data_IF_664982793348
#
_entry.id   IF_664982793348
#
_cell.length_a   1.000
_cell.length_b   1.000
_cell.length_c   1.000
_cell.angle_alpha   90.00
_cell.angle_beta   90.00
_cell.angle_gamma   90.00
#
_symmetry.space_group_name_H-M   'P 1'
#
loop_
_entity.id
_entity.type
_entity.pdbx_description
1 polymer ?
#
# COMPACT_ATOMS: atom_id res chain seq x y z
N UNK A 1 -1.50 15.91 -4.65
CA UNK A 1 -2.51 16.55 -3.83
C UNK A 1 -2.80 14.93 -2.90
N UNK A 2 -2.81 15.43 -1.42
CA UNK A 2 -3.00 14.34 -0.21
C UNK A 2 -4.20 14.41 -0.26
N UNK A 3 -4.85 13.73 0.43
CA UNK A 3 -6.44 13.99 1.60
C UNK A 3 -5.79 13.11 2.95
N UNK A 4 -5.60 13.41 4.18
CA UNK A 4 -5.42 12.52 5.41
C UNK A 4 -6.69 12.72 5.92
N UNK A 5 -7.11 11.25 6.85
CA UNK A 5 -8.26 11.80 7.35
C UNK A 5 -7.60 11.79 9.40
N UNK A 6 -7.91 12.67 10.06
CA UNK A 6 -8.08 12.56 11.59
C UNK A 6 -7.94 11.31 12.06
N UNK A 7 -7.49 11.06 13.49
CA UNK A 7 -7.21 9.46 13.95
C UNK A 7 -8.80 8.99 14.06
N UNK A 8 -9.26 8.03 13.35
CA UNK A 8 -10.27 7.13 13.93
C UNK A 8 -10.04 5.85 14.50
N UNK A 9 -11.77 5.32 15.67
CA UNK A 9 -11.91 4.43 15.83
C UNK A 9 -12.98 3.46 15.04
N UNK A 10 -13.13 3.35 14.26
CA UNK A 10 -14.27 2.87 13.68
C UNK A 10 -14.38 2.98 12.29
N UNK A 11 -14.55 1.49 11.32
CA UNK A 11 -14.63 1.99 9.60
C UNK A 11 -15.20 2.68 9.04
N UNK A 12 -16.78 2.93 10.33
CA UNK A 12 -17.72 4.27 10.22
C UNK A 12 -17.28 5.44 9.80
N UNK A 13 -16.70 5.86 10.78
CA UNK A 13 -15.96 7.17 11.00
C UNK A 13 -14.72 7.47 9.95
N UNK A 14 -13.78 6.58 9.61
CA UNK A 14 -13.27 6.19 8.79
C UNK A 14 -13.86 6.71 7.54
N UNK A 15 -14.73 5.63 7.16
CA UNK A 15 -15.32 6.12 6.16
C UNK A 15 -16.38 7.57 5.26
N UNK A 16 -16.57 7.41 6.44
CA UNK A 16 -17.14 9.16 6.52
C UNK A 16 -16.51 10.58 6.51
N UNK A 17 -15.20 10.23 6.83
CA UNK A 17 -14.05 11.15 6.83
C UNK A 17 -13.84 10.86 5.41
N UNK A 18 -12.90 9.76 4.62
CA UNK A 18 -12.67 9.56 3.41
C UNK A 18 -13.73 10.52 2.51
N UNK A 19 -15.16 9.94 2.76
CA UNK A 19 -16.18 10.36 1.62
C UNK A 19 -15.85 12.25 1.84
N UNK A 20 -15.56 12.48 3.16
CA UNK A 20 -15.83 14.05 3.11
C UNK A 20 -14.14 14.88 1.99
N UNK A 21 -13.13 14.02 2.91
CA UNK A 21 -11.51 14.62 1.79
C UNK A 21 -11.81 14.12 0.11
N UNK A 22 -12.20 13.09 -0.36
CA UNK A 22 -13.31 13.01 -1.86
C UNK A 22 -13.82 14.25 -2.24
N UNK A 23 -14.82 14.30 -1.58
CA UNK A 23 -15.56 15.44 -2.33
C UNK A 23 -15.21 16.66 -2.14
N UNK A 24 -14.18 17.19 -1.14
CA UNK A 24 -13.28 18.29 -0.79
C UNK A 24 -12.71 18.39 -2.29
N UNK A 25 -11.93 17.80 -2.41
CA UNK A 25 -10.57 17.30 -3.39
C UNK A 25 -11.42 17.70 -4.97
N UNK A 26 -12.18 16.84 -4.81
CA UNK A 26 -13.04 17.31 -6.36
C UNK A 26 -13.69 18.61 -6.73
N UNK A 27 -14.20 18.84 -5.83
CA UNK A 27 -14.96 20.30 -5.27
C UNK A 27 -13.50 21.74 -5.76
N UNK A 28 -12.36 21.36 -5.36
CA UNK A 28 -11.05 21.85 -5.63
C UNK A 28 -10.91 21.76 -6.73
N UNK A 29 -10.80 20.54 -7.51
CA UNK A 29 -10.26 20.26 -8.73
C UNK A 29 -11.31 20.99 -9.99
N UNK A 30 -12.96 21.05 -9.62
CA UNK A 30 -13.25 21.48 -10.84
C UNK A 30 -13.29 22.99 -10.99
N UNK A 31 -13.12 23.82 -9.61
CA UNK A 31 -12.92 25.44 -9.56
C UNK A 31 -11.35 25.31 -10.25
N UNK A 32 -10.75 24.82 -11.33
CA UNK A 32 -9.54 24.79 -11.21
C UNK A 32 -9.75 24.10 -12.62
N UNK A 33 -11.03 23.89 -13.53
CA UNK A 33 -11.49 23.15 -14.69
C UNK A 33 -10.78 22.08 -14.60
N UNK A 34 -10.27 21.38 -13.80
CA UNK A 34 -9.32 19.53 -13.61
C UNK A 34 -10.60 18.67 -12.75
N UNK A 35 -9.65 17.14 -13.03
CA UNK A 35 -10.57 16.15 -12.39
C UNK A 35 -9.42 15.52 -11.29
N UNK A 36 -9.81 15.09 -10.19
CA UNK A 36 -8.85 14.30 -9.96
C UNK A 36 -9.29 12.92 -10.22
N UNK A 37 -7.78 11.75 -10.75
CA UNK A 37 -7.74 10.49 -10.88
C UNK A 37 -7.14 9.56 -9.83
N UNK A 38 -8.30 8.19 -9.75
CA UNK A 38 -7.85 7.81 -8.33
C UNK A 38 -7.07 6.09 -9.05
N UNK A 39 -6.00 6.52 -9.41
CA UNK A 39 -5.12 5.63 -9.82
C UNK A 39 -3.44 5.41 -9.62
N UNK A 40 -2.81 4.23 -9.05
CA UNK A 40 -1.34 4.56 -8.45
C UNK A 40 -0.49 4.87 -9.08
N UNK A 41 -0.94 5.13 -10.70
CA UNK A 41 0.48 5.78 -11.69
C UNK A 41 -0.47 6.13 -12.78
N UNK A 42 0.59 7.24 -13.18
CA UNK A 42 -0.26 8.06 -14.58
C UNK A 42 -0.12 7.32 -15.85
N UNK A 43 -1.76 7.23 -16.37
CA UNK A 43 -2.30 6.76 -16.87
C UNK A 43 -2.44 7.04 -18.91
N UNK A 44 -2.04 8.36 -18.64
CA UNK A 44 -1.60 8.94 -20.08
C UNK A 44 -0.31 9.97 -20.07
N UNK A 45 0.38 10.63 -21.15
CA UNK A 45 1.68 10.61 -21.22
C UNK A 45 1.51 12.38 -20.79
N UNK A 46 1.81 13.34 -19.82
CA UNK A 46 2.15 14.65 -19.65
C UNK A 46 3.83 14.71 -19.51
N UNK A 47 3.52 16.16 -19.99
CA UNK A 47 4.79 16.56 -19.14
C UNK A 47 5.68 16.46 -18.23
N UNK A 48 6.83 16.12 -18.21
CA UNK A 48 7.14 15.97 -16.88
C UNK A 48 7.47 17.05 -16.13
N UNK A 49 6.80 17.90 -15.20
CA UNK A 49 6.35 19.11 -14.32
C UNK A 49 7.31 18.99 -13.11
N UNK A 50 7.91 18.63 -13.07
CA UNK A 50 9.13 18.71 -11.97
C UNK A 50 9.62 20.30 -11.89
N UNK A 51 9.14 20.84 -11.06
CA UNK A 51 9.18 22.05 -10.05
C UNK A 51 10.91 22.17 -9.67
N UNK A 52 11.55 22.93 -9.66
CA UNK A 52 12.92 22.70 -9.22
C UNK A 52 12.63 22.76 -7.11
N UNK A 53 12.58 22.03 -6.68
CA UNK A 53 12.67 21.37 -5.07
C UNK A 53 13.79 22.17 -4.69
N UNK A 54 13.71 22.47 -3.20
CA UNK A 54 14.65 22.88 -2.41
C UNK A 54 14.74 21.89 -1.32
N UNK A 55 15.81 22.19 -0.13
CA UNK A 55 15.66 22.14 0.58
C UNK A 55 15.90 20.61 0.95
N UNK A 56 15.66 19.64 1.69
CA UNK A 56 15.14 18.17 2.19
C UNK A 56 14.99 17.49 0.03
N UNK A 57 14.02 18.27 -0.20
CA UNK A 57 13.96 17.50 -1.62
C UNK A 57 14.93 17.58 -2.59
N UNK A 58 15.52 19.31 -2.44
CA UNK A 58 16.72 18.88 -3.84
C UNK A 58 17.62 18.04 -2.94
N UNK A 59 17.82 17.79 -2.25
CA UNK A 59 18.88 16.13 -2.01
C UNK A 59 17.93 14.91 -2.33
N UNK A 60 16.92 14.40 -2.18
CA UNK A 60 16.22 13.58 -2.95
C UNK A 60 16.53 13.67 -4.26
N UNK A 61 16.16 14.44 -5.11
CA UNK A 61 16.46 14.95 -6.35
C UNK A 61 17.96 14.53 -6.94
N UNK A 62 19.24 15.16 -6.14
CA UNK A 62 20.43 14.98 -6.27
C UNK A 62 20.67 13.29 -6.34
N UNK A 63 20.20 12.69 -4.76
CA UNK A 63 20.54 11.55 -4.74
C UNK A 63 20.18 10.35 -5.80
N UNK A 64 18.78 10.52 -6.13
CA UNK A 64 18.01 9.65 -6.73
C UNK A 64 17.85 9.94 -8.29
N UNK A 65 18.36 11.40 -8.89
CA UNK A 65 18.58 11.54 -10.19
C UNK A 65 17.87 10.64 -10.82
N UNK A 66 17.99 10.48 -12.40
CA UNK A 66 16.59 9.89 -13.02
C UNK A 66 15.80 8.90 -12.41
N UNK A 67 16.20 8.25 -11.48
CA UNK A 67 15.35 7.23 -10.81
C UNK A 67 13.02 7.92 -10.22
N UNK A 68 13.87 9.13 -9.79
CA UNK A 68 12.66 10.31 -9.25
C UNK A 68 12.47 11.13 -10.96
N UNK A 69 12.54 11.73 -11.72
CA UNK A 69 12.44 12.74 -12.78
C UNK A 69 11.47 12.51 -13.34
N UNK A 70 10.69 11.27 -13.51
CA UNK A 70 9.44 10.72 -13.91
C UNK A 70 8.72 9.79 -13.21
N UNK A 71 9.40 10.01 -11.60
CA UNK A 71 8.86 9.06 -10.43
C UNK A 71 6.92 10.09 -10.04
N UNK A 72 5.82 9.50 -10.59
CA UNK A 72 4.82 9.86 -10.43
C UNK A 72 3.46 8.95 -10.03
N UNK A 73 3.93 8.26 -8.04
CA UNK A 73 3.48 7.51 -7.70
C UNK A 73 2.44 7.62 -6.62
N UNK A 74 0.75 7.52 -6.41
CA UNK A 74 -0.06 7.26 -5.86
C UNK A 74 -0.24 6.37 -4.87
N UNK A 75 -0.10 6.32 -3.64
CA UNK A 75 -0.23 5.42 -2.56
C UNK A 75 -1.38 5.45 -1.75
N UNK A 76 -2.60 4.63 -1.64
CA UNK A 76 -3.14 4.52 -0.23
C UNK A 76 -2.52 4.11 1.09
N UNK A 77 -1.90 5.58 1.59
CA UNK A 77 -1.09 4.56 3.20
C UNK A 77 -2.38 4.16 4.33
N UNK A 78 -2.03 3.60 5.41
CA UNK A 78 -3.13 3.52 6.33
C UNK A 78 -2.23 3.68 7.25
N UNK A 79 -2.28 4.41 8.59
CA UNK A 79 -1.57 4.27 9.93
C UNK A 79 -2.94 3.40 10.99
N UNK A 80 -1.90 3.24 11.80
CA UNK A 80 -2.50 2.18 12.78
C UNK A 80 -1.56 2.67 14.30
N UNK A 81 -2.67 2.84 15.37
CA UNK A 81 -1.99 3.62 16.61
C UNK A 81 -1.15 2.67 17.28
N UNK A 82 0.27 2.82 17.62
CA UNK A 82 0.95 1.78 18.64
C UNK A 82 0.73 2.76 20.11
N UNK A 83 1.26 1.69 20.92
CA UNK A 83 1.54 2.25 22.18
C UNK A 83 2.82 2.86 22.69
N UNK A 84 4.29 2.39 21.72
CA UNK A 84 5.45 2.18 21.86
C UNK A 84 5.99 1.60 20.54
N UNK A 85 7.27 1.84 20.38
CA UNK A 85 8.35 1.86 19.04
C UNK A 85 8.71 0.67 19.12
N UNK A 86 8.49 -0.47 20.26
CA UNK A 86 9.54 -1.40 20.74
C UNK A 86 8.88 -2.82 20.23
N UNK A 87 7.12 -2.08 20.42
CA UNK A 87 5.61 -3.04 20.92
C UNK A 87 5.71 -2.96 18.71
N UNK A 88 6.05 -1.71 18.34
CA UNK A 88 5.75 -1.83 16.85
C UNK A 88 7.17 -2.19 16.14
N UNK A 89 8.44 -2.66 16.40
CA UNK A 89 8.86 -3.00 15.81
C UNK A 89 8.17 -5.02 15.86
N UNK A 90 8.16 -5.00 16.98
CA UNK A 90 7.94 -6.77 17.11
C UNK A 90 6.50 -7.08 16.39
N UNK A 91 5.47 -6.23 16.73
CA UNK A 91 4.28 -6.42 15.76
C UNK A 91 4.71 -6.36 14.20
N UNK A 92 5.70 -4.70 13.41
CA UNK A 92 6.09 -5.12 12.21
C UNK A 92 6.86 -6.59 11.62
N UNK A 93 7.65 -7.09 12.53
CA UNK A 93 8.19 -8.81 12.02
C UNK A 93 6.64 -9.61 11.81
N UNK A 94 5.62 -9.45 12.49
CA UNK A 94 4.41 -10.54 12.31
C UNK A 94 3.54 -9.92 11.01
N UNK A 95 4.13 -8.82 10.79
CA UNK A 95 2.89 -8.29 9.62
C UNK A 95 3.52 -8.96 8.10
N UNK A 96 4.82 -9.05 8.13
CA UNK A 96 5.41 -9.25 6.67
C UNK A 96 5.06 -10.36 6.16
N UNK A 97 4.47 -11.45 6.48
CA UNK A 97 4.49 -12.10 5.18
C UNK A 97 2.94 -11.62 4.62
N UNK A 98 1.47 -10.66 5.02
CA UNK A 98 0.66 -10.70 4.79
C UNK A 98 0.70 -9.49 3.48
N UNK A 99 1.89 -8.28 3.88
CA UNK A 99 2.57 -7.29 2.95
C UNK A 99 2.10 -7.43 1.48
N UNK A 100 2.40 -8.80 0.98
CA UNK A 100 1.68 -8.87 -0.67
C UNK A 100 0.51 -9.51 -0.72
N UNK A 101 -0.13 -9.99 0.16
CA UNK A 101 -1.83 -9.77 0.04
C UNK A 101 -2.49 -8.39 -0.01
N UNK A 102 -2.08 -7.86 0.90
CA UNK A 102 -2.71 -6.38 0.95
C UNK A 102 -2.21 -5.69 -0.67
N UNK A 103 -1.29 -5.96 -1.18
CA UNK A 103 -0.83 -5.31 -2.24
C UNK A 103 -1.65 -5.65 -3.75
N UNK A 104 -1.56 -7.25 -3.53
CA UNK A 104 -2.37 -7.74 -4.40
C UNK A 104 -4.48 -7.10 -4.74
N UNK A 105 -4.96 -7.11 -2.96
CA UNK A 105 -5.95 -6.42 -3.34
C UNK A 105 -6.17 -4.97 -3.76
N UNK A 106 -4.88 -4.76 -3.67
CA UNK A 106 -5.08 -2.77 -4.20
C UNK A 106 -4.55 -2.47 -5.33
N UNK A 107 -3.98 -3.38 -6.02
CA UNK A 107 -3.70 -3.22 -7.34
C UNK A 107 -4.18 -2.44 -8.25
N UNK A 108 -4.36 -1.15 -8.60
CA UNK A 108 -4.78 0.03 -9.18
C UNK A 108 -4.01 1.05 -10.16
N UNK A 109 -2.62 0.51 -10.56
CA UNK A 109 -1.68 1.24 -11.62
C UNK A 109 -1.33 0.12 -12.98
N UNK A 110 -2.03 0.01 -13.83
CA UNK A 110 -1.74 -0.95 -14.39
C UNK A 110 -1.07 -0.11 -15.93
N UNK A 111 -1.31 0.93 -15.94
CA UNK A 111 -0.76 1.65 -17.37
C UNK A 111 0.32 2.55 -16.52
N UNK A 112 1.24 3.10 -17.85
CA UNK A 112 2.52 4.34 -17.24
C UNK A 112 2.57 4.37 -18.62
N UNK A 113 2.48 5.73 -18.51
CA UNK A 113 2.33 6.98 -19.92
C UNK A 113 1.84 6.21 -21.14
N UNK A 114 0.33 6.11 -20.93
CA UNK A 114 -0.73 5.73 -22.51
C UNK A 114 -0.19 3.83 -22.73
N UNK A 115 0.63 3.47 -22.06
CA UNK A 115 0.62 1.73 -22.22
C UNK A 115 0.38 1.12 -20.97
N UNK A 116 -0.30 -0.17 -21.69
CA UNK A 116 -0.64 -1.35 -20.73
C UNK A 116 0.82 -2.10 -19.96
N UNK A 117 1.22 -2.10 -19.09
CA UNK A 117 2.69 -2.60 -18.61
C UNK A 117 2.43 -4.32 -18.26
N UNK A 118 1.43 -4.51 -18.26
CA UNK A 118 1.36 -6.39 -18.20
C UNK A 118 1.12 -6.51 -16.72
N UNK A 119 1.53 -5.52 -15.45
CA UNK A 119 1.50 -5.23 -14.45
C UNK A 119 -0.31 -5.16 -13.49
N UNK A 120 -0.43 -5.50 -12.26
CA UNK A 120 -1.28 -4.75 -12.04
C UNK A 120 -1.00 -3.76 -11.04
N UNK A 121 0.31 -3.39 -10.09
CA UNK A 121 0.77 -2.43 -9.53
C UNK A 121 2.05 -1.91 -10.33
N UNK A 122 2.15 -1.26 -11.36
CA UNK A 122 3.22 -0.86 -11.86
C UNK A 122 3.53 0.67 -10.91
N UNK A 123 2.97 1.16 -9.84
CA UNK A 123 3.79 1.90 -9.21
C UNK A 123 4.32 0.90 -8.17
N UNK A 124 4.07 -0.19 -7.75
CA UNK A 124 4.93 -1.35 -6.80
C UNK A 124 6.40 -1.34 -7.94
N UNK A 125 6.39 -1.54 -9.26
CA UNK A 125 7.75 -1.44 -10.04
C UNK A 125 8.60 -0.88 -9.72
N UNK A 126 7.55 0.57 -10.02
CA UNK A 126 8.49 1.58 -10.21
C UNK A 126 9.12 1.85 -8.41
N UNK A 127 8.13 1.37 -7.21
CA UNK A 127 8.47 1.70 -5.91
C UNK A 127 10.35 0.76 -5.53
N UNK A 128 9.97 -0.42 -6.41
CA UNK A 128 11.23 -1.36 -6.34
C UNK A 128 12.96 -1.05 -6.48
N UNK A 129 12.60 -0.07 -7.52
CA UNK A 129 14.05 0.64 -8.09
C UNK A 129 14.77 0.95 -6.89
N UNK A 130 13.81 1.55 -5.79
CA UNK A 130 14.34 1.99 -4.77
C UNK A 130 15.55 1.38 -3.93
N UNK A 131 16.97 1.52 -3.40
CA UNK A 131 17.68 1.07 -2.44
C UNK A 131 16.79 0.41 -1.52
N UNK A 132 16.94 -1.01 -1.17
CA UNK A 132 15.98 -1.38 0.20
C UNK A 132 14.53 -1.21 0.43
N UNK A 133 14.33 -0.81 -1.22
CA UNK A 133 12.41 -1.38 -0.89
C UNK A 133 12.20 -2.54 -0.41
N UNK A 134 10.66 -2.86 -0.47
CA UNK A 134 10.24 -3.85 -0.33
C UNK A 134 9.77 -4.25 1.57
N UNK A 135 9.44 -5.46 1.30
CA UNK A 135 9.10 -6.21 2.50
C UNK A 135 10.79 -5.86 3.82
N UNK A 136 9.98 -5.37 4.67
CA UNK A 136 11.19 -4.69 6.06
C UNK A 136 11.99 -6.27 6.21
N UNK A 137 13.53 -5.37 6.83
CA UNK A 137 14.24 -6.75 7.72
C UNK A 137 13.56 -7.36 8.67
N UNK A 138 14.02 -8.82 9.03
CA UNK A 138 13.26 -9.26 10.39
C UNK A 138 14.46 -8.38 11.59
N UNK A 139 13.62 -7.52 12.75
CA UNK A 139 14.12 -6.77 13.51
C UNK A 139 14.42 -7.47 14.56
N UNK A 140 15.49 -8.17 15.69
CA UNK A 140 15.56 -8.86 16.56
C UNK A 140 14.61 -7.34 18.04
N UNK A 141 14.94 -6.44 17.88
CA UNK A 141 14.58 -5.27 18.96
C UNK A 141 14.30 -3.86 18.10
N UNK A 142 14.10 -2.77 18.81
CA UNK A 142 14.18 -1.69 18.71
C UNK A 142 15.49 -1.11 17.70
N UNK A 143 16.33 -1.60 18.67
CA UNK A 143 17.88 -0.89 18.34
C UNK A 143 18.59 -1.48 16.48
N UNK A 144 17.96 -2.24 16.48
CA UNK A 144 18.33 -3.36 15.47
C UNK A 144 17.91 -2.54 14.41
N UNK A 145 16.48 -2.23 14.53
CA UNK A 145 15.76 -1.27 13.30
C UNK A 145 16.66 0.19 13.44
N UNK A 146 17.03 0.95 14.60
CA UNK A 146 16.85 2.33 14.32
C UNK A 146 18.91 1.73 13.64
N UNK A 147 19.31 0.97 14.08
CA UNK A 147 21.00 0.80 13.14
C UNK A 147 20.58 0.28 11.90
N UNK A 148 19.84 -0.32 11.38
CA UNK A 148 19.39 -0.35 10.24
C UNK A 148 18.99 0.62 9.41
N UNK A 149 17.97 1.78 9.60
CA UNK A 149 17.81 2.98 9.07
C UNK A 149 19.57 3.66 9.31
N UNK A 150 19.54 4.06 10.43
CA UNK A 150 20.99 4.90 10.25
C UNK A 150 22.16 4.01 8.95
N UNK A 151 22.39 2.99 9.18
CA UNK A 151 23.42 2.32 8.60
C UNK A 151 22.84 2.52 7.16
N UNK A 152 21.70 2.99 6.62
CA UNK A 152 21.37 3.22 4.88
C UNK A 152 21.49 4.70 4.88
N UNK A 153 21.28 5.65 6.32
CA UNK A 153 21.92 6.74 5.83
C UNK A 153 23.23 7.09 5.40
N UNK A 154 23.65 6.49 6.35
CA UNK A 154 25.16 6.27 5.94
C UNK A 154 25.97 6.01 5.40
N UNK A 155 25.77 4.94 4.30
CA UNK A 155 26.03 4.56 3.39
C UNK A 155 25.37 4.96 2.25
N UNK A 156 24.90 5.99 2.28
CA UNK A 156 24.10 7.10 1.17
C UNK A 156 22.97 6.40 0.31
N UNK A 157 22.21 5.36 0.89
CA UNK A 157 21.13 4.78 0.36
C UNK A 157 19.86 5.77 0.39
N UNK A 158 19.76 6.56 1.79
CA UNK A 158 18.76 7.26 2.15
C UNK A 158 19.23 8.78 2.93
N UNK A 159 18.10 9.71 2.46
CA UNK A 159 18.56 11.36 2.86
C UNK A 159 18.92 11.78 4.31
N UNK A 160 17.29 10.81 4.84
CA UNK A 160 17.65 10.96 6.40
C UNK A 160 16.95 9.50 6.99
N UNK A 161 16.60 9.49 8.27
CA UNK A 161 16.11 8.34 9.44
C UNK A 161 14.58 8.36 9.38
N UNK A 162 13.73 9.52 8.60
CA UNK A 162 12.58 9.62 8.06
C UNK A 162 12.17 9.11 6.80
N UNK A 163 12.89 8.68 6.07
CA UNK A 163 12.52 8.12 4.82
C UNK A 163 12.82 6.22 4.49
N UNK A 164 12.10 5.89 4.63
CA UNK A 164 12.44 4.06 3.89
C UNK A 164 11.63 3.98 2.86
N UNK A 165 12.10 3.14 2.52
CA UNK A 165 11.28 2.54 1.07
C UNK A 165 10.67 0.98 1.63
N UNK A 166 10.25 0.96 2.95
CA UNK A 166 9.67 -0.54 3.31
C UNK A 166 8.35 -0.14 3.15
N UNK A 167 7.53 -1.39 2.79
CA UNK A 167 5.95 -1.43 2.99
C UNK A 167 5.56 -1.24 3.84
N UNK A 168 5.80 -1.27 4.64
CA UNK A 168 5.72 -0.67 6.62
C UNK A 168 6.64 -0.59 7.18
N UNK A 169 6.68 0.78 7.81
CA UNK A 169 7.52 1.10 8.68
C UNK A 169 6.82 1.79 10.02
N UNK A 170 8.03 2.46 11.04
CA UNK A 170 7.48 3.06 11.89
C UNK A 170 7.91 4.53 11.43
N UNK A 171 7.19 5.78 11.43
CA UNK A 171 7.07 6.76 11.10
C UNK A 171 7.56 7.58 12.28
N UNK A 172 8.89 8.70 12.28
CA UNK A 172 9.25 9.25 13.33
C UNK A 172 8.12 10.42 13.67
N UNK A 173 7.50 10.79 13.20
CA UNK A 173 6.56 12.09 13.28
C UNK A 173 5.40 11.23 14.45
N UNK A 174 4.65 10.17 14.18
CA UNK A 174 3.64 9.97 14.69
C UNK A 174 3.83 8.11 15.18
N UNK A 175 3.08 7.82 16.10
CA UNK A 175 3.20 6.88 16.94
C UNK A 175 2.20 5.76 16.80
N UNK A 176 2.73 5.53 15.63
CA UNK A 176 1.75 4.36 14.73
C UNK A 176 2.68 3.84 13.68
N UNK A 177 2.32 2.49 13.13
CA UNK A 177 2.60 1.71 12.06
C UNK A 177 1.96 2.31 11.01
N UNK A 178 2.81 2.88 10.08
CA UNK A 178 2.49 3.11 8.64
C UNK A 178 2.45 2.09 7.71
N UNK A 179 1.47 0.96 7.07
CA UNK A 179 1.41 0.64 6.19
C UNK A 179 1.60 1.67 4.42
N UNK A 180 2.50 1.07 4.12
CA UNK A 180 2.57 1.84 2.27
C UNK A 180 2.41 1.43 1.25
N UNK A 181 1.93 -0.34 1.91
CA UNK A 181 1.81 -1.09 0.54
C UNK A 181 1.03 -1.06 -1.04
N UNK A 182 -0.10 -0.28 -0.62
CA UNK A 182 -1.15 -0.17 -1.51
C UNK A 182 -0.63 0.66 -2.32
N UNK A 183 -1.39 0.63 -3.51
CA UNK A 183 -1.86 1.61 -4.46
C UNK A 183 -3.00 2.65 -4.28
N UNK A 184 -3.34 3.78 -4.79
CA UNK A 184 -4.24 4.77 -4.08
C UNK A 184 -5.55 3.59 -4.70
N UNK A 185 -6.43 3.27 -3.45
CA UNK A 185 -7.37 2.84 -3.38
C UNK A 185 -8.71 3.48 -4.57
N UNK A 186 -9.32 2.56 -5.30
CA UNK A 186 -9.76 3.36 -6.44
C UNK A 186 -11.42 3.87 -6.29
N UNK A 187 -12.22 3.38 -4.66
CA UNK A 187 -13.34 4.04 -4.21
C UNK A 187 -12.98 3.92 -2.97
N UNK A 188 -13.90 4.88 -1.79
CA UNK A 188 -13.65 4.95 -0.67
C UNK A 188 -14.12 3.45 0.38
N UNK A 189 -15.01 2.78 -0.51
CA UNK A 189 -14.68 1.32 0.28
C UNK A 189 -13.69 0.16 0.06
N UNK A 190 -12.82 0.94 -1.09
CA UNK A 190 -12.12 0.13 -1.20
C UNK A 190 -10.51 0.74 0.20
N UNK A 191 -10.37 1.83 -0.10
CA UNK A 191 -9.79 2.59 0.82
C UNK A 191 -10.35 1.74 2.79
N UNK A 192 -11.19 1.68 2.93
CA UNK A 192 -11.75 1.66 4.12
C UNK A 192 -10.95 -0.18 3.92
N UNK A 193 -11.28 -1.15 3.40
CA UNK A 193 -11.32 -2.48 3.20
C UNK A 193 -9.58 -2.42 3.75
N UNK A 194 -8.67 -1.30 2.95
CA UNK A 194 -7.38 -1.82 3.30
C UNK A 194 -7.09 -1.37 4.64
N UNK A 195 -7.60 -0.47 5.54
CA UNK A 195 -7.49 0.35 6.53
C UNK A 195 -7.71 -0.83 7.77
N UNK A 196 -9.10 -1.40 7.60
CA UNK A 196 -9.65 -2.65 8.57
C UNK A 196 -9.06 -3.57 8.47
N UNK A 197 -8.79 -4.31 7.00
CA UNK A 197 -7.30 -5.65 7.30
C UNK A 197 -5.87 -5.27 7.96
N UNK A 198 -5.34 -3.85 7.76
CA UNK A 198 -4.07 -3.70 8.15
C UNK A 198 -4.24 -3.31 9.77
N UNK A 199 -5.36 -2.98 10.33
CA UNK A 199 -5.75 -2.78 11.75
C UNK A 199 -5.65 -4.19 12.08
N UNK A 200 -6.67 -4.99 11.85
CA UNK A 200 -6.92 -6.20 11.78
C UNK A 200 -5.32 -7.38 12.08
N UNK A 201 -4.62 -6.87 11.02
CA UNK A 201 -2.98 -7.64 11.19
C UNK A 201 -3.04 -7.00 12.19
N UNK A 202 -2.42 -6.02 12.77
CA UNK A 202 -1.86 -5.31 14.00
C UNK A 202 -2.95 -5.90 14.86
N UNK A 203 -4.09 -6.21 15.38
CA UNK A 203 -4.42 -6.82 16.36
C UNK A 203 -4.30 -8.06 16.63
N UNK A 204 -4.14 -8.53 15.78
CA UNK A 204 -4.04 -10.05 15.71
C UNK A 204 -2.12 -10.61 15.94
N UNK A 205 -1.11 -9.57 15.41
CA UNK A 205 -0.16 -9.84 16.02
C UNK A 205 -0.19 -8.92 17.00
N UNK A 206 -0.07 -7.98 17.89
CA UNK A 206 -0.73 -7.76 19.61
C UNK A 206 -1.30 -9.31 20.46
N UNK A 207 -1.88 -9.63 19.80
CA UNK A 207 -2.45 -10.80 20.52
C UNK A 207 -1.81 -12.35 20.48
N UNK A 208 -1.20 -12.68 19.04
CA UNK A 208 0.07 -13.15 19.22
C UNK A 208 1.55 -12.75 19.79
N UNK A 209 1.62 -11.47 19.67
CA UNK A 209 2.88 -11.06 21.43
C UNK A 209 2.42 -11.18 22.74
N UNK A 210 1.13 -11.37 22.59
CA UNK A 210 0.69 -10.90 24.40
C UNK A 210 0.60 -12.92 24.82
N UNK A 211 0.51 -14.03 23.61
CA UNK A 211 0.65 -15.10 23.73
C UNK A 211 2.55 -15.71 23.69
N UNK A 212 3.29 -14.71 23.20
CA UNK A 212 4.81 -15.42 23.18
C UNK A 212 5.05 -16.03 22.29
N UNK A 213 3.84 -15.80 21.13
CA UNK A 213 4.28 -16.48 19.49
C UNK A 213 4.89 -15.44 18.92
N UNK A 214 6.52 -16.09 18.41
CA UNK A 214 7.59 -15.04 17.73
C UNK A 214 6.77 -15.14 16.43
N UNK A 215 7.29 -13.60 15.74
CA UNK A 215 6.89 -13.75 14.02
C UNK A 215 7.88 -14.33 13.37
N UNK A 216 7.31 -15.49 12.11
CA UNK A 216 7.43 -16.18 11.23
C UNK A 216 9.17 -15.57 10.48
N UNK A 217 9.63 -16.03 10.78
CA UNK A 217 11.22 -16.05 9.74
C UNK A 217 11.21 -16.45 8.24
N UNK A 218 10.62 -14.96 7.37
CA UNK A 218 11.06 -15.18 5.92
C UNK A 218 12.09 -15.43 5.65
N UNK A 219 12.06 -15.98 4.24
CA UNK A 219 13.58 -15.89 3.01
C UNK A 219 13.13 -14.25 2.33
N UNK A 220 14.13 -13.38 2.77
CA UNK A 220 13.94 -12.01 1.82
C UNK A 220 13.92 -12.27 0.49
N UNK A 221 14.46 -13.17 -0.28
CA UNK A 221 14.69 -13.21 -1.59
C UNK A 221 12.55 -13.78 -1.55
N UNK A 222 12.16 -14.55 -1.10
CA UNK A 222 10.80 -15.49 -1.64
C UNK A 222 9.84 -14.44 -1.15
N UNK A 223 9.87 -13.25 -0.42
CA UNK A 223 9.09 -12.30 0.21
C UNK A 223 9.31 -11.39 -0.80
N UNK A 224 10.26 -10.66 -1.48
CA UNK A 224 11.04 -10.36 -2.42
C UNK A 224 10.16 -10.66 -4.03
N UNK A 225 9.94 -11.86 -4.18
CA UNK A 225 9.40 -12.92 -5.25
C UNK A 225 7.82 -12.53 -5.16
N UNK A 226 6.65 -12.97 -3.69
CA UNK A 226 5.44 -12.25 -3.63
C UNK A 226 5.12 -11.03 -3.65
N UNK A 227 5.89 -10.02 -3.58
CA UNK A 227 5.68 -8.92 -3.25
C UNK A 227 5.74 -8.72 -5.28
N UNK A 228 6.69 -9.34 -5.83
CA UNK A 228 6.54 -9.10 -7.18
C UNK A 228 5.33 -9.46 -8.25
N UNK A 229 5.00 -11.02 -7.52
CA UNK A 229 3.88 -11.57 -8.33
C UNK A 229 2.37 -10.79 -7.53
N UNK A 230 2.55 -10.44 -6.40
CA UNK A 230 1.25 -9.61 -6.56
C UNK A 230 1.32 -8.35 -6.83
N UNK A 231 2.43 -7.70 -7.62
CA UNK A 231 2.18 -6.41 -8.07
C UNK A 231 1.75 -7.00 -9.87
N UNK A 232 2.37 -8.03 -10.25
CA UNK A 232 2.44 -8.38 -11.58
C UNK A 232 0.87 -8.68 -11.79
N UNK A 233 0.36 -9.82 -10.82
CA UNK A 233 -1.00 -10.72 -11.67
C UNK A 233 -2.17 -10.32 -10.42
N UNK A 234 -1.67 -8.99 -9.54
CA UNK A 234 -3.07 -8.77 -8.45
C UNK A 234 -3.84 -10.11 -7.85
N UNK A 235 -5.03 -9.63 -8.24
CA UNK A 235 -5.66 -11.01 -8.03
C UNK A 235 -6.78 -11.88 -9.30
N UNK A 236 -5.55 -12.01 -10.49
CA UNK A 236 -5.86 -12.30 -11.52
C UNK A 236 -5.41 -13.39 -12.05
N UNK A 237 -4.14 -14.08 -11.08
CA UNK A 237 -3.66 -14.92 -11.26
C UNK A 237 -3.07 -15.31 -10.10
N UNK A 238 -1.48 -16.09 -10.14
CA UNK A 238 -0.44 -16.85 -9.09
C UNK A 238 -0.58 -15.84 -8.07
N UNK A 239 -0.33 -16.24 -7.00
CA UNK A 239 0.58 -15.50 -5.70
C UNK A 239 1.90 -16.46 -5.46
N UNK A 240 2.53 -16.00 -4.86
CA UNK A 240 4.03 -17.01 -3.66
C UNK A 240 3.34 -16.92 -2.41
N UNK A 241 3.19 -18.14 -2.11
CA UNK A 241 2.85 -18.16 -0.34
C UNK A 241 4.09 -17.96 0.22
N UNK A 242 4.39 -16.45 1.38
CA UNK A 242 5.36 -16.16 1.61
C UNK A 242 6.47 -17.54 2.46
N UNK A 243 5.25 -18.32 3.49
CA UNK A 243 5.81 -18.97 4.61
C UNK A 243 6.37 -19.90 3.73
N UNK A 244 5.78 -20.96 2.68
CA UNK A 244 5.69 -21.84 2.05
C UNK A 244 7.04 -21.75 0.84
N UNK A 245 6.98 -20.82 0.43
CA UNK A 245 7.91 -20.58 -0.37
C UNK A 245 7.60 -21.10 -2.45
N UNK A 246 6.05 -21.42 -1.71
CA UNK A 246 5.70 -22.06 -3.41
C UNK A 246 4.67 -21.32 -4.08
N UNK A 247 4.53 -21.39 -5.54
CA UNK A 247 3.37 -20.68 -6.44
C UNK A 247 2.22 -21.50 -5.69
N UNK A 248 1.12 -20.64 -5.61
CA UNK A 248 -0.37 -21.12 -5.28
C UNK A 248 -1.17 -20.30 -5.92
N UNK A 249 -2.51 -20.44 -6.19
CA UNK A 249 -3.77 -19.24 -6.21
C UNK A 249 -3.50 -18.29 -5.31
N UNK A 250 -4.04 -17.08 -6.25
CA UNK A 250 -4.20 -15.89 -5.04
C UNK A 250 -5.52 -16.03 -4.28
N UNK A 251 -6.42 -16.52 -4.82
CA UNK A 251 -7.54 -16.99 -3.49
C UNK A 251 -7.44 -17.40 -2.30
N UNK A 252 -6.21 -18.69 -2.49
CA UNK A 252 -5.48 -19.14 -1.39
C UNK A 252 -4.73 -18.55 -0.34
N UNK A 253 -3.95 -17.43 -0.98
CA UNK A 253 -3.62 -16.31 0.26
C UNK A 253 -4.43 -15.25 1.00
N UNK A 254 -5.54 -15.43 0.03
CA UNK A 254 -6.64 -14.01 0.46
C UNK A 254 -7.49 -14.71 1.64
N UNK A 255 -7.68 -15.98 1.31
CA UNK A 255 -8.66 -17.16 2.33
C UNK A 255 -7.52 -16.97 3.47
N UNK A 256 -6.17 -17.37 3.66
CA UNK A 256 -5.79 -17.23 4.81
C UNK A 256 -5.48 -16.43 5.39
N UNK A 257 -5.11 -14.83 4.49
CA UNK A 257 -5.36 -13.64 5.55
C UNK A 257 -6.32 -13.35 6.00
N UNK A 258 -7.97 -13.60 5.55
CA UNK A 258 -9.33 -13.38 6.39
C UNK A 258 -9.19 -14.46 7.21
N UNK A 259 -8.51 -15.67 7.16
CA UNK A 259 -8.42 -16.72 8.25
C UNK A 259 -7.65 -16.34 10.00
N UNK A 260 -6.64 -15.78 9.41
CA UNK A 260 -5.56 -15.28 10.11
C UNK A 260 -6.34 -13.91 10.75
N UNK A 261 -7.01 -13.06 10.44
CA UNK A 261 -7.63 -11.76 10.82
C UNK A 261 -8.59 -12.20 11.52
N UNK A 262 -9.70 -13.58 11.33
CA UNK A 262 -10.84 -13.18 11.52
C UNK A 262 -11.32 -13.43 12.60
N UNK A 263 -10.81 -13.34 13.88
CA UNK A 263 -11.20 -13.38 15.53
C UNK A 263 -10.86 -11.53 15.36
N UNK A 264 -10.01 -10.72 15.34
CA UNK A 264 -9.78 -9.57 15.25
C UNK A 264 -11.20 -8.50 14.62
N UNK A 265 -11.56 -9.01 13.17
CA UNK A 265 -12.63 -8.55 12.63
C UNK A 265 -14.39 -8.82 13.47
N UNK A 266 -14.09 -9.96 13.86
CA UNK A 266 -15.21 -10.09 14.70
C UNK A 266 -15.75 -9.13 15.90
N UNK A 267 -13.80 -9.31 16.63
CA UNK A 267 -14.16 -8.76 18.03
C UNK A 267 -14.25 -6.97 17.59
N UNK A 268 -14.11 -6.65 16.23
CA UNK A 268 -14.46 -5.17 15.87
C UNK A 268 -15.61 -5.25 15.18
N UNK A 269 -16.48 -5.61 14.99
CA UNK A 269 -17.59 -6.07 14.44
C UNK A 269 -17.52 -5.47 12.42
N UNK A 270 -16.19 -5.77 12.08
CA UNK A 270 -15.77 -5.38 10.82
C UNK A 270 -15.75 -6.59 9.86
N UNK A 271 -15.96 -7.75 10.28
CA UNK A 271 -16.07 -9.25 9.41
C UNK A 271 -16.70 -9.02 8.23
N UNK A 272 -17.85 -8.70 8.39
CA UNK A 272 -19.02 -8.72 7.36
C UNK A 272 -18.33 -7.69 6.25
N UNK A 273 -18.39 -6.49 6.62
CA UNK A 273 -18.02 -5.32 5.08
C UNK A 273 -16.46 -5.99 4.82
N UNK A 274 -15.98 -6.65 5.62
CA UNK A 274 -14.53 -6.97 4.88
C UNK A 274 -14.72 -8.08 4.38
N UNK A 275 -15.38 -9.07 4.56
CA UNK A 275 -16.00 -10.11 3.60
C UNK A 275 -16.61 -9.52 2.47
N UNK A 276 -17.12 -8.94 2.58
CA UNK A 276 -18.30 -8.33 1.62
C UNK A 276 -17.07 -7.97 0.48
N UNK A 277 -16.43 -6.49 0.95
CA UNK A 277 -15.27 -6.33 0.37
C UNK A 277 -14.74 -7.02 -0.88
N UNK A 278 -13.77 -7.99 0.20
CA UNK A 278 -12.68 -8.84 -0.92
C UNK A 278 -13.86 -10.31 -1.51
N UNK A 279 -14.85 -10.24 -1.16
CA UNK A 279 -15.84 -11.17 -2.47
C UNK A 279 -15.89 -9.99 -3.90
N UNK A 280 -16.50 -8.74 -3.68
CA UNK A 280 -16.10 -7.80 -4.55
C UNK A 280 -15.24 -7.63 -5.43
N UNK A 281 -14.35 -7.56 -4.25
CA UNK A 281 -12.90 -7.33 -5.53
C UNK A 281 -12.40 -9.06 -6.35
N UNK A 282 -12.84 -10.09 -5.88
CA UNK A 282 -12.58 -11.49 -6.43
C UNK A 282 -13.82 -11.35 -7.58
N UNK A 283 -15.03 -10.64 -7.63
CA UNK A 283 -15.95 -10.37 -8.53
C UNK A 283 -15.57 -9.96 -9.68
N UNK A 284 -15.68 -8.57 -9.57
CA UNK A 284 -15.39 -7.74 -9.87
C UNK A 284 -14.04 -7.12 -10.55
N UNK A 285 -13.05 -7.49 -9.62
CA UNK A 285 -11.69 -7.48 -10.24
C UNK A 285 -11.02 -6.11 -9.01
N UNK A 286 -9.83 -5.98 -9.26
CA UNK A 286 -9.18 -4.46 -8.52
C UNK A 286 -9.23 -3.84 -9.70
N UNK A 287 -8.59 -2.22 -8.89
CA UNK A 287 -8.69 -1.47 -10.08
C UNK A 287 -8.25 -1.63 -11.11
N UNK A 288 -7.23 -2.70 -11.24
CA UNK A 288 -6.29 -2.63 -12.56
C UNK A 288 -6.96 -3.38 -13.66
N UNK A 289 -7.87 -4.22 -13.26
CA UNK A 289 -8.61 -5.19 -13.93
C UNK A 289 -10.01 -4.09 -14.50
N UNK A 290 -10.76 -3.59 -13.71
CA UNK A 290 -11.50 -2.43 -14.15
C UNK A 290 -10.97 -0.79 -14.90
N UNK A 291 -10.36 -0.98 -15.14
CA UNK A 291 -9.43 0.24 -16.11
C UNK A 291 -9.36 -0.36 -17.31
N UNK A 292 -8.82 -1.64 -17.17
CA UNK A 292 -8.46 -2.17 -18.85
C UNK A 292 -9.53 -2.61 -19.20
N UNK A 293 -10.38 -3.20 -18.39
CA UNK A 293 -12.27 -3.18 -19.31
C UNK A 293 -12.49 -1.97 -19.11
N UNK A 294 -12.71 -0.76 -18.80
CA UNK A 294 -13.05 0.37 -19.24
C UNK A 294 -12.61 1.33 -20.11
N UNK A 295 -11.24 0.94 -20.54
CA UNK A 295 -10.39 1.23 -21.53
C UNK A 295 -10.82 0.73 -23.06
N UNK A 296 -11.47 -0.79 -22.73
CA UNK A 296 -12.05 -1.33 -23.98
C UNK A 296 -12.84 -0.90 -24.63
N UNK A 297 -13.60 0.16 -23.76
CA UNK A 297 -14.40 0.96 -24.36
C UNK A 297 -13.88 2.12 -24.72
N UNK A 298 -12.99 2.74 -24.48
CA UNK A 298 -12.41 3.66 -25.29
C UNK A 298 -11.62 5.26 -24.17
N UNK A 299 -10.65 5.76 -24.27
CA UNK A 299 -10.15 6.69 -23.07
C UNK A 299 -11.39 7.24 -22.57
N UNK A 300 -12.42 7.81 -23.11
CA UNK A 300 -13.37 8.66 -22.57
C UNK A 300 -13.64 7.72 -21.49
N UNK A 301 -14.17 6.46 -21.61
CA UNK A 301 -14.80 5.58 -20.47
C UNK A 301 -13.77 5.39 -19.75
N UNK A 302 -12.30 4.95 -19.36
CA UNK A 302 -11.43 5.02 -18.39
C UNK A 302 -11.01 5.88 -17.43
N UNK A 303 -11.22 6.98 -18.42
CA UNK A 303 -11.40 8.73 -17.24
C UNK A 303 -12.40 8.96 -16.74
N UNK A 304 -13.39 8.71 -17.55
CA UNK A 304 -14.84 8.67 -16.76
C UNK A 304 -15.03 7.69 -15.15
N UNK A 305 -14.33 6.13 -15.45
CA UNK A 305 -14.17 5.38 -14.12
C UNK A 305 -13.45 5.90 -12.88
N UNK A 306 -12.18 6.69 -13.80
CA UNK A 306 -11.08 7.24 -12.68
C UNK A 306 -11.40 8.45 -11.99
N UNK A 307 -12.45 9.20 -12.41
CA UNK A 307 -12.54 10.50 -12.09
C UNK A 307 -14.01 10.77 -11.52
N UNK A 308 -14.84 9.78 -12.09
CA UNK A 308 -16.18 9.55 -11.76
C UNK A 308 -16.35 8.92 -10.05
N UNK A 309 -17.67 8.81 -9.66
CA UNK A 309 -17.67 8.24 -8.48
C UNK A 309 -17.41 7.35 -8.19
N UNK A 310 -16.56 7.38 -6.74
CA UNK A 310 -15.94 6.33 -6.16
C UNK A 310 -15.94 6.87 -4.85
#
# INVERSE_FOLDING_TARGET
MESATGICTTGHELRAQLRRGRRFLREAASLHGTAVAATGTSVLSGPAVLGANDGRFARIDELYRGMVADYEACGCHVHVGMPDRETGVAVLNHLRPWLPALLALSANSPFDHGRDTGYGSWRMVQQSRFPGSGVPPYFADLAAYDDEVARLVDCGALVDEAMSFWLVRLPSRLPTIEFRVADTALTVDEAVLQALLSRALVRRALADLAQGLAAPRLSGQVAAAAVWTAARDGLDGSAVHPALAQQVPVERVVAALLEHVRPALEDTGDLEFVREGVRRLLRDGTGARRQRHALAAGLPALLTMLTGEA
#
